data_IF_655351719544
#
_entry.id   IF_655351719544
#
_cell.length_a   1.000
_cell.length_b   1.000
_cell.length_c   1.000
_cell.angle_alpha   90.00
_cell.angle_beta   90.00
_cell.angle_gamma   90.00
#
_symmetry.space_group_name_H-M   'P 1'
#
loop_
_entity.id
_entity.type
_entity.pdbx_description
1 polymer ?
#
# COMPACT_ATOMS: atom_id res chain seq x y z
N UNK A 1 -8.66 -23.77 3.31
CA UNK A 1 -7.93 -23.91 2.29
C UNK A 1 -7.29 -25.43 1.27
N UNK A 2 -7.39 -26.31 2.26
CA UNK A 2 -7.33 -27.24 1.11
C UNK A 2 -8.43 -28.13 0.54
N UNK A 3 -9.67 -27.67 0.66
CA UNK A 3 -11.04 -27.95 -0.77
C UNK A 3 -10.34 -27.65 -1.85
N UNK A 4 -10.89 -28.14 -2.90
CA UNK A 4 -10.20 -28.40 -4.28
C UNK A 4 -11.37 -27.01 -5.13
N UNK A 5 -12.65 -27.56 -4.78
CA UNK A 5 -13.49 -26.27 -5.26
C UNK A 5 -13.23 -24.61 -4.60
N UNK A 6 -12.67 -24.60 -3.44
CA UNK A 6 -11.90 -23.44 -2.97
C UNK A 6 -10.56 -22.93 -3.57
N UNK A 7 -10.13 -23.78 -3.46
CA UNK A 7 -8.63 -23.49 -4.86
C UNK A 7 -9.03 -23.20 -5.99
N UNK A 8 -9.79 -23.38 -6.99
CA UNK A 8 -10.09 -23.57 -8.29
C UNK A 8 -10.58 -21.93 -8.09
N UNK A 9 -11.30 -21.31 -7.02
CA UNK A 9 -11.67 -20.04 -7.08
C UNK A 9 -10.55 -19.04 -7.15
N UNK A 10 -9.86 -19.77 -6.05
CA UNK A 10 -8.68 -18.80 -5.61
C UNK A 10 -7.28 -18.33 -6.72
N UNK A 11 -7.39 -19.81 -7.35
CA UNK A 11 -6.97 -19.60 -8.74
C UNK A 11 -6.91 -18.39 -9.91
N UNK A 12 -8.76 -18.78 -10.04
CA UNK A 12 -9.17 -17.25 -11.13
C UNK A 12 -9.05 -16.40 -10.33
N UNK A 13 -9.15 -15.70 -9.33
CA UNK A 13 -9.40 -14.66 -8.96
C UNK A 13 -7.81 -14.01 -9.08
N UNK A 14 -6.79 -15.32 -8.29
CA UNK A 14 -4.84 -14.79 -8.61
C UNK A 14 -4.65 -14.42 -10.07
N UNK A 15 -5.60 -15.29 -11.20
CA UNK A 15 -5.69 -14.73 -12.69
C UNK A 15 -5.87 -13.36 -13.06
N UNK A 16 -7.07 -12.95 -12.46
CA UNK A 16 -7.75 -11.88 -12.58
C UNK A 16 -7.19 -10.67 -11.95
N UNK A 17 -6.62 -10.87 -10.69
CA UNK A 17 -5.55 -9.84 -10.02
C UNK A 17 -4.47 -9.35 -11.20
N UNK A 18 -4.52 -7.82 -10.53
CA UNK A 18 -2.87 -7.15 -10.69
C UNK A 18 -2.29 -7.50 -9.70
N UNK A 19 -0.88 -8.35 -10.21
CA UNK A 19 -0.06 -8.66 -9.10
C UNK A 19 0.57 -7.63 -9.42
N UNK A 20 1.54 -7.20 -8.77
CA UNK A 20 3.00 -6.36 -8.87
C UNK A 20 3.81 -6.65 -8.03
N UNK A 21 5.39 -7.14 -8.33
CA UNK A 21 5.66 -7.31 -9.53
C UNK A 21 4.91 -8.40 -10.26
N UNK A 22 4.58 -8.90 -11.84
CA UNK A 22 3.83 -9.73 -12.60
C UNK A 22 4.57 -11.28 -12.32
N UNK A 23 5.54 -11.40 -12.41
CA UNK A 23 6.42 -12.15 -12.19
C UNK A 23 5.99 -13.12 -10.66
N UNK A 24 5.77 -12.57 -9.65
CA UNK A 24 5.22 -13.21 -8.29
C UNK A 24 3.97 -14.32 -8.69
N UNK A 25 3.08 -13.54 -9.61
CA UNK A 25 1.82 -14.45 -9.83
C UNK A 25 2.05 -16.23 -9.70
N UNK A 26 2.80 -16.28 -10.53
CA UNK A 26 3.22 -18.19 -10.40
C UNK A 26 3.93 -18.29 -8.79
N UNK A 27 3.93 -17.45 -8.17
CA UNK A 27 4.78 -18.14 -6.58
C UNK A 27 3.11 -18.58 -5.76
N UNK A 28 2.24 -16.87 -5.83
CA UNK A 28 0.90 -17.35 -5.50
C UNK A 28 -0.28 -18.35 -5.98
N UNK A 29 0.12 -18.99 -7.06
CA UNK A 29 -0.51 -20.16 -7.82
C UNK A 29 0.00 -21.12 -7.12
N UNK A 30 1.32 -21.22 -6.83
CA UNK A 30 2.28 -22.54 -5.83
C UNK A 30 1.82 -22.52 -4.78
N UNK A 31 1.29 -21.49 -4.22
CA UNK A 31 1.10 -21.51 -2.69
C UNK A 31 -0.30 -21.76 -2.74
N UNK A 32 -1.07 -21.43 -3.13
CA UNK A 32 -2.60 -21.94 -3.62
C UNK A 32 -2.43 -23.75 -3.68
N UNK A 33 -1.38 -24.02 -4.24
CA UNK A 33 -1.75 -25.64 -4.86
C UNK A 33 -0.93 -26.43 -3.60
N UNK A 34 -0.26 -26.25 -2.76
CA UNK A 34 0.53 -26.96 -1.71
C UNK A 34 -0.28 -26.55 -0.53
N UNK A 35 -1.02 -25.41 -0.20
CA UNK A 35 -1.64 -25.22 0.76
C UNK A 35 -2.83 -26.30 0.84
N UNK A 36 -3.08 -26.42 3.19
CA UNK A 36 -4.13 -27.39 3.21
C UNK A 36 -4.40 -26.93 3.99
N UNK A 37 -4.74 -27.71 4.79
CA UNK A 37 -5.79 -26.97 6.42
C UNK A 37 -4.45 -26.55 7.36
N UNK A 38 -4.97 -25.49 7.72
CA UNK A 38 -4.55 -24.68 8.55
C UNK A 38 -5.43 -24.07 9.91
N UNK A 39 -4.35 -24.94 11.54
CA UNK A 39 -4.97 -24.34 12.51
C UNK A 39 -5.03 -22.39 12.54
N UNK A 40 -6.71 -22.84 12.93
CA UNK A 40 -7.00 -21.09 12.96
C UNK A 40 -7.02 -20.43 14.59
N UNK A 41 -6.68 -21.40 15.48
CA UNK A 41 -7.30 -21.37 16.58
C UNK A 41 -5.73 -21.44 17.63
N UNK A 42 -5.67 -21.18 18.76
CA UNK A 42 -4.51 -21.46 19.40
C UNK A 42 -5.23 -21.08 21.22
N UNK A 43 -4.44 -22.32 22.22
CA UNK A 43 -5.03 -21.71 23.70
C UNK A 43 -3.81 -21.05 24.48
N UNK A 44 -3.17 -19.83 24.21
CA UNK A 44 -2.75 -19.00 24.84
C UNK A 44 -2.27 -18.03 23.91
N UNK A 45 -2.35 -16.91 24.33
CA UNK A 45 -2.23 -15.29 24.01
C UNK A 45 -3.04 -14.33 23.67
N UNK A 46 -3.20 -13.28 23.28
CA UNK A 46 -4.17 -12.35 22.87
C UNK A 46 -4.80 -12.75 21.68
N UNK A 47 -6.14 -12.08 21.77
CA UNK A 47 -7.27 -12.46 20.18
C UNK A 47 -8.44 -12.67 20.68
N UNK A 48 -9.00 -12.81 19.25
CA UNK A 48 -10.62 -12.67 19.47
C UNK A 48 -10.98 -14.22 20.26
N UNK A 49 -11.70 -14.63 20.93
CA UNK A 49 -12.30 -15.87 21.05
C UNK A 49 -13.24 -16.72 19.96
N UNK A 50 -12.81 -18.05 19.47
CA UNK A 50 -14.01 -18.41 18.86
C UNK A 50 -15.27 -18.52 19.23
N UNK A 51 -16.36 -18.41 19.04
CA UNK A 51 -17.76 -18.06 19.49
C UNK A 51 -18.62 -19.12 20.06
N UNK A 52 -18.49 -20.19 19.21
CA UNK A 52 -18.67 -21.77 19.87
C UNK A 52 -17.61 -22.14 20.41
N UNK A 53 -16.20 -22.00 20.63
CA UNK A 53 -15.36 -22.54 21.59
C UNK A 53 -14.35 -21.79 22.07
N UNK A 54 -14.70 -21.34 23.40
CA UNK A 54 -14.35 -20.10 24.04
C UNK A 54 -13.13 -20.06 25.00
N UNK A 55 -12.79 -21.17 24.59
CA UNK A 55 -11.23 -22.17 25.12
C UNK A 55 -10.12 -21.91 24.19
N UNK A 56 -10.49 -21.46 22.65
CA UNK A 56 -10.00 -21.24 21.79
C UNK A 56 -9.79 -19.73 21.27
N UNK A 57 -8.36 -19.34 21.26
CA UNK A 57 -8.27 -17.73 20.32
C UNK A 57 -7.81 -17.91 19.10
N UNK A 58 -8.42 -17.17 18.09
CA UNK A 58 -8.21 -17.02 16.46
C UNK A 58 -6.90 -16.34 16.62
N UNK A 59 -6.25 -17.21 15.47
CA UNK A 59 -4.24 -17.10 16.05
C UNK A 59 -3.76 -15.67 14.70
N UNK A 60 -3.28 -14.77 14.95
CA UNK A 60 -3.31 -13.56 14.28
C UNK A 60 -2.89 -13.56 12.79
N UNK A 61 -2.74 -14.94 11.99
CA UNK A 61 -2.85 -15.33 10.53
C UNK A 61 -4.44 -14.88 10.06
N UNK A 62 -4.83 -15.61 10.73
CA UNK A 62 -6.71 -15.88 10.59
C UNK A 62 -7.81 -15.10 11.02
N UNK A 63 -7.24 -13.70 11.59
CA UNK A 63 -8.42 -12.73 12.04
C UNK A 63 -7.54 -11.28 11.23
N UNK A 64 -6.79 -11.66 10.63
CA UNK A 64 -6.40 -10.38 10.41
C UNK A 64 -6.25 -10.49 8.05
N UNK A 65 -7.49 -11.55 7.86
CA UNK A 65 -7.69 -11.74 6.29
C UNK A 65 -8.40 -10.81 5.70
N UNK A 66 -9.64 -9.93 6.23
CA UNK A 66 -10.24 -8.81 5.75
C UNK A 66 -10.78 -8.30 6.34
N UNK A 67 -9.96 -7.92 7.46
CA UNK A 67 -10.06 -6.37 8.38
C UNK A 67 -9.92 -5.26 7.08
N UNK A 68 -9.85 -5.30 6.16
CA UNK A 68 -9.90 -3.84 5.10
C UNK A 68 -11.22 -3.57 5.03
N UNK A 69 -12.24 -4.53 5.11
CA UNK A 69 -13.69 -4.08 4.92
C UNK A 69 -14.31 -3.63 6.19
N UNK A 70 -13.69 -4.02 7.15
CA UNK A 70 -13.92 -3.17 8.64
C UNK A 70 -13.19 -1.90 8.64
N UNK A 71 -12.09 -1.32 7.72
CA UNK A 71 -11.98 0.24 7.71
C UNK A 71 -12.91 1.37 6.72
N UNK A 72 -13.65 0.49 5.91
CA UNK A 72 -14.75 0.82 4.92
C UNK A 72 -15.98 1.56 5.83
N UNK A 73 -16.03 1.06 7.11
CA UNK A 73 -16.94 1.09 7.86
C UNK A 73 -16.63 2.24 9.77
N UNK A 74 -15.60 1.85 10.24
CA UNK A 74 -15.22 1.96 11.57
C UNK A 74 -15.13 2.78 11.47
N UNK A 75 -14.83 4.08 11.03
CA UNK A 75 -14.73 5.54 11.32
C UNK A 75 -16.07 5.97 11.82
N UNK A 76 -17.24 5.58 10.80
CA UNK A 76 -18.66 5.82 11.26
C UNK A 76 -18.75 5.02 12.26
N UNK A 77 -19.06 3.95 12.56
CA UNK A 77 -19.34 2.66 13.22
C UNK A 77 -18.79 4.26 14.78
N UNK A 78 -17.64 3.98 14.93
CA UNK A 78 -17.33 4.99 16.28
C UNK A 78 -18.01 5.94 16.65
N UNK A 79 -18.35 6.70 16.18
CA UNK A 79 -19.19 7.90 15.54
C UNK A 79 -20.65 7.64 16.61
N UNK A 80 -21.36 6.72 16.79
CA UNK A 80 -22.34 6.23 17.66
C UNK A 80 -22.30 5.74 18.62
N UNK A 81 -21.25 5.21 19.24
CA UNK A 81 -20.69 4.71 20.34
C UNK A 81 -21.76 3.39 20.40
N UNK A 82 -21.57 2.19 20.02
CA UNK A 82 -22.52 1.35 19.54
C UNK A 82 -21.78 0.05 20.85
N UNK A 83 -22.85 -0.35 21.36
CA UNK A 83 -22.98 -1.54 22.30
C UNK A 83 -22.09 -2.64 21.61
N UNK A 84 -21.50 -3.24 22.16
CA UNK A 84 -20.62 -4.94 21.49
C UNK A 84 -22.03 -5.66 20.98
N UNK A 85 -23.06 -5.35 21.82
CA UNK A 85 -24.04 -6.55 21.48
C UNK A 85 -25.09 -5.85 20.41
N UNK A 86 -25.08 -4.37 19.73
CA UNK A 86 -25.52 -4.42 18.55
C UNK A 86 -24.97 -4.83 17.28
N UNK A 87 -23.81 -5.17 17.54
CA UNK A 87 -22.86 -5.48 15.94
C UNK A 87 -23.33 -7.06 15.87
N UNK A 88 -24.08 -7.39 15.58
CA UNK A 88 -24.53 -8.81 15.91
C UNK A 88 -23.90 -9.32 13.92
N UNK A 89 -24.28 -10.72 13.50
CA UNK A 89 -24.50 -10.88 12.30
C UNK A 89 -25.19 -10.62 11.46
N UNK A 90 -26.70 -10.57 11.76
CA UNK A 90 -27.45 -10.02 11.02
C UNK A 90 -27.21 -8.27 10.78
N UNK A 91 -26.17 -7.48 11.48
CA UNK A 91 -25.82 -6.05 11.67
C UNK A 91 -24.76 -6.07 10.37
N UNK A 92 -23.64 -7.21 10.24
CA UNK A 92 -22.85 -7.94 9.68
C UNK A 92 -23.36 -7.74 8.13
N UNK A 93 -24.11 -8.83 7.89
CA UNK A 93 -24.55 -9.48 6.58
C UNK A 93 -25.05 -8.38 6.23
N UNK A 94 -25.95 -7.61 6.60
CA UNK A 94 -26.80 -6.23 6.15
C UNK A 94 -25.76 -5.50 5.25
N UNK A 95 -24.66 -4.98 6.02
CA UNK A 95 -23.57 -4.29 5.48
C UNK A 95 -22.93 -4.72 4.29
N UNK A 96 -22.27 -5.69 4.57
CA UNK A 96 -20.94 -6.25 3.63
C UNK A 96 -21.73 -7.18 2.79
N UNK A 97 -23.01 -7.68 2.79
CA UNK A 97 -23.73 -8.62 2.17
C UNK A 97 -24.84 -8.35 1.47
N UNK A 98 -25.68 -7.52 2.09
CA UNK A 98 -27.00 -6.90 1.39
C UNK A 98 -28.41 -7.85 1.93
N UNK A 99 -28.07 -8.94 2.91
CA UNK A 99 -28.91 -9.74 3.12
C UNK A 99 -30.31 -8.43 3.84
N UNK A 100 -31.16 -8.65 4.36
CA UNK A 100 -32.41 -7.88 4.65
C UNK A 100 -32.50 -6.71 4.49
N UNK A 101 -32.98 -5.57 5.45
CA UNK A 101 -33.67 -4.29 5.10
C UNK A 101 -32.56 -3.80 6.15
N UNK A 102 -32.69 -2.21 6.15
CA UNK A 102 -31.84 -1.78 7.34
C UNK A 102 -33.27 -1.54 8.32
N UNK A 103 -34.45 -1.70 7.82
CA UNK A 103 -35.31 -1.37 8.92
C UNK A 103 -35.05 -2.72 9.93
N UNK A 104 -35.45 -3.40 9.33
CA UNK A 104 -35.09 -4.95 10.19
C UNK A 104 -34.00 -5.17 11.45
N UNK A 105 -32.90 -4.56 10.35
CA UNK A 105 -31.43 -4.37 11.20
C UNK A 105 -31.78 -3.40 12.74
N UNK A 106 -32.38 -2.54 12.14
CA UNK A 106 -32.93 -0.71 13.22
C UNK A 106 -33.19 -1.43 14.34
N UNK A 107 -34.60 -2.01 14.34
CA UNK A 107 -35.60 -3.05 15.24
C UNK A 107 -34.22 -3.72 16.01
N UNK A 108 -33.35 -4.44 16.01
CA UNK A 108 -32.76 -5.45 17.07
C UNK A 108 -31.48 -4.47 17.63
N UNK A 109 -31.38 -3.20 16.99
CA UNK A 109 -29.80 -2.58 17.32
C UNK A 109 -29.71 -1.40 17.44
N UNK A 110 -28.93 -0.80 18.28
CA UNK A 110 -29.26 1.03 18.35
C UNK A 110 -29.37 1.80 17.42
N UNK A 111 -28.66 1.05 16.25
CA UNK A 111 -28.69 1.81 14.78
C UNK A 111 -29.43 2.77 13.91
N UNK A 112 -29.65 3.59 13.91
CA UNK A 112 -31.21 3.77 12.97
C UNK A 112 -30.77 3.51 11.60
N UNK A 113 -31.71 3.23 10.91
CA UNK A 113 -31.71 2.38 9.31
C UNK A 113 -30.80 3.34 8.49
N UNK A 114 -31.22 4.74 8.41
CA UNK A 114 -30.27 5.84 7.70
C UNK A 114 -28.63 5.56 7.73
N UNK A 115 -28.77 5.02 9.18
CA UNK A 115 -27.08 5.29 9.60
C UNK A 115 -26.55 3.63 8.99
N UNK A 116 -27.98 2.65 8.72
CA UNK A 116 -27.16 1.42 8.32
C UNK A 116 -27.05 1.27 6.67
N UNK A 117 -27.52 2.01 6.08
CA UNK A 117 -27.72 2.13 4.69
C UNK A 117 -26.27 3.05 4.59
N UNK A 118 -25.97 4.31 5.44
CA UNK A 118 -24.48 5.03 5.24
C UNK A 118 -23.85 3.97 4.98
N UNK A 119 -23.28 2.97 6.23
CA UNK A 119 -22.50 1.94 6.11
C UNK A 119 -22.25 1.21 5.29
N UNK A 120 -23.52 0.56 4.52
CA UNK A 120 -23.56 -0.13 3.46
C UNK A 120 -23.06 0.82 2.53
N UNK A 121 -23.40 1.70 2.11
CA UNK A 121 -23.01 2.41 0.73
C UNK A 121 -21.51 2.87 0.78
N UNK A 122 -21.16 3.31 1.98
CA UNK A 122 -19.40 3.24 2.15
C UNK A 122 -18.56 1.81 1.67
N UNK A 123 -19.18 0.75 2.51
CA UNK A 123 -18.28 -0.53 2.10
C UNK A 123 -19.09 -0.51 0.64
N UNK A 124 -19.68 -0.73 0.22
CA UNK A 124 -20.29 -0.56 -1.39
C UNK A 124 -18.99 0.24 -2.46
N UNK A 125 -19.04 2.14 -1.87
CA UNK A 125 -17.79 2.60 -3.07
C UNK A 125 -16.78 2.27 -2.71
N UNK A 126 -16.06 1.74 -1.28
CA UNK A 126 -14.67 1.85 -1.21
C UNK A 126 -13.93 0.45 -1.72
N UNK A 127 -15.42 -0.43 -1.92
CA UNK A 127 -15.03 -1.97 -2.18
C UNK A 127 -15.66 -2.76 -3.67
N UNK A 128 -14.26 -3.34 -4.22
CA UNK A 128 -13.44 -4.06 -3.80
C UNK A 128 -11.73 -3.45 -3.57
N UNK A 129 -10.95 -3.90 -2.68
CA UNK A 129 -9.97 -3.16 -2.36
C UNK A 129 -9.05 -2.95 -4.07
N UNK A 130 -8.49 -1.59 -4.19
CA UNK A 130 -7.75 -2.11 -5.39
C UNK A 130 -6.70 -2.31 -5.33
N UNK A 131 -5.42 -2.20 -4.24
CA UNK A 131 -4.59 -3.02 -3.84
C UNK A 131 -3.77 -3.26 -2.65
N UNK A 132 -3.54 -4.20 -2.28
CA UNK A 132 -2.64 -4.24 -0.77
C UNK A 132 -1.47 -4.43 -1.14
N UNK A 133 -0.75 -4.04 -0.41
CA UNK A 133 1.24 -3.40 -0.35
C UNK A 133 1.64 -4.45 1.01
N UNK A 134 2.62 -5.32 0.64
CA UNK A 134 3.19 -6.28 2.11
C UNK A 134 4.42 -6.77 1.56
N UNK A 135 5.35 -7.28 2.67
CA UNK A 135 6.32 -7.61 2.01
C UNK A 135 6.52 -9.01 1.28
N UNK A 136 7.27 -9.53 0.70
CA UNK A 136 7.55 -11.28 0.19
C UNK A 136 7.26 -12.23 0.90
N UNK A 137 7.74 -12.28 2.25
CA UNK A 137 7.06 -13.01 3.42
C UNK A 137 6.08 -13.32 3.45
N UNK A 138 4.90 -12.40 3.33
CA UNK A 138 3.43 -12.65 3.30
C UNK A 138 2.75 -13.23 2.40
N UNK A 139 3.58 -13.72 0.99
CA UNK A 139 2.71 -14.28 0.15
C UNK A 139 2.39 -15.98 0.57
N UNK A 140 2.85 -16.56 1.25
CA UNK A 140 3.03 -17.78 1.26
C UNK A 140 2.17 -17.64 2.29
N UNK A 141 1.52 -17.01 2.86
CA UNK A 141 0.68 -16.98 4.52
C UNK A 141 -0.63 -16.11 3.80
N UNK A 142 -0.61 -14.99 5.02
CA UNK A 142 -1.62 -13.74 4.50
C UNK A 142 -1.93 -13.72 3.35
N UNK A 143 -1.37 -12.96 2.84
CA UNK A 143 -2.11 -12.36 1.51
C UNK A 143 -2.58 -13.76 0.31
N UNK A 144 -2.09 -15.06 0.90
CA UNK A 144 -3.30 -15.81 0.03
C UNK A 144 -4.37 -16.33 0.67
N UNK A 145 -4.00 -16.49 1.94
CA UNK A 145 -5.29 -16.51 2.88
C UNK A 145 -6.39 -15.43 2.68
N UNK A 146 -5.96 -14.23 2.67
CA UNK A 146 -6.75 -13.39 2.43
C UNK A 146 -7.32 -13.58 0.93
N UNK A 147 -7.11 -13.76 -0.08
CA UNK A 147 -7.45 -14.45 -0.95
C UNK A 147 -8.87 -15.15 -1.29
N UNK A 148 -7.97 -16.77 -0.46
CA UNK A 148 -9.27 -17.44 0.10
C UNK A 148 -10.13 -17.06 0.96
N UNK A 149 -10.16 -15.95 1.84
CA UNK A 149 -11.08 -15.89 2.87
C UNK A 149 -12.36 -14.96 2.01
N UNK A 150 -11.61 -14.02 0.93
CA UNK A 150 -12.30 -12.98 0.07
C UNK A 150 -13.23 -13.91 -0.54
N UNK A 151 -12.73 -15.05 -1.39
CA UNK A 151 -13.72 -16.32 -1.94
C UNK A 151 -14.55 -16.81 -1.29
N UNK A 152 -14.82 -16.88 -0.21
CA UNK A 152 -15.36 -17.66 0.83
C UNK A 152 -16.80 -16.59 1.11
N UNK A 153 -16.56 -15.44 1.18
CA UNK A 153 -17.39 -14.45 2.07
C UNK A 153 -18.24 -13.38 0.96
N UNK A 154 -17.31 -13.21 -0.47
CA UNK A 154 -18.03 -11.74 -1.15
C UNK A 154 -18.11 -12.27 -2.61
N UNK A 155 -19.12 -11.95 -3.37
CA UNK A 155 -18.99 -12.47 -4.08
C UNK A 155 -18.01 -11.62 -5.39
N UNK A 156 -17.61 -12.60 -7.13
CA UNK A 156 -16.50 -11.84 -7.19
C UNK A 156 -16.53 -10.84 -8.12
N UNK A 157 -17.02 -9.75 -7.80
CA UNK A 157 -16.86 -7.96 -7.95
C UNK A 157 -16.31 -7.14 -7.00
N UNK A 158 -16.22 -8.05 -5.44
CA UNK A 158 -16.18 -7.74 -4.79
C UNK A 158 -14.79 -8.47 -4.17
N UNK A 159 -14.13 -8.98 -4.92
CA UNK A 159 -12.75 -10.08 -4.87
C UNK A 159 -11.48 -8.77 -5.28
N UNK A 160 -11.01 -8.87 -4.51
CA UNK A 160 -9.37 -7.55 -4.07
C UNK A 160 -8.90 -7.37 -5.84
N UNK A 161 -8.56 -6.43 -6.55
CA UNK A 161 -7.91 -5.98 -7.38
C UNK A 161 -6.41 -6.24 -7.66
N UNK A 162 -5.88 -5.96 -6.85
CA UNK A 162 -4.45 -6.72 -7.19
C UNK A 162 -3.52 -6.39 -5.68
N UNK A 163 -2.49 -7.17 -5.66
CA UNK A 163 -1.69 -7.04 -5.07
C UNK A 163 -0.21 -6.15 -5.48
N UNK A 164 0.32 -5.71 -4.38
CA UNK A 164 1.84 -5.41 -4.77
C UNK A 164 2.73 -5.61 -3.73
N UNK A 165 4.07 -6.20 -4.00
CA UNK A 165 4.27 -7.08 -3.11
C UNK A 165 6.19 -6.01 -3.21
N UNK A 166 6.78 -6.07 -2.13
CA UNK A 166 8.11 -5.33 -2.31
C UNK A 166 9.08 -6.60 -1.05
N UNK A 167 10.12 -6.29 -1.45
CA UNK A 167 11.38 -6.81 -0.98
C UNK A 167 11.64 -6.67 0.79
N UNK A 168 12.36 -7.24 1.29
CA UNK A 168 12.72 -6.48 2.97
C UNK A 168 13.84 -5.42 2.79
N UNK A 169 13.79 -4.38 4.20
CA UNK A 169 14.50 -3.08 4.05
C UNK A 169 16.00 -4.27 4.55
N UNK A 170 17.30 -3.49 4.10
CA UNK A 170 18.55 -3.99 4.52
C UNK A 170 19.15 -3.01 5.42
N UNK A 171 19.97 -2.54 5.85
CA UNK A 171 20.66 -1.48 6.60
C UNK A 171 22.00 -1.82 6.40
N UNK A 172 23.17 -1.53 5.15
CA UNK A 172 23.85 -1.16 4.75
C UNK A 172 24.61 -3.06 4.24
N UNK A 173 23.17 -3.19 3.56
CA UNK A 173 23.49 -4.57 3.22
C UNK A 173 23.26 -6.25 3.73
N UNK A 174 23.55 -5.61 5.30
CA UNK A 174 22.90 -6.43 6.36
C UNK A 174 21.31 -6.31 6.54
N UNK A 175 21.13 -7.90 7.14
CA UNK A 175 19.47 -7.79 7.71
C UNK A 175 19.45 -7.54 8.49
N UNK A 176 18.36 -6.12 9.09
CA UNK A 176 18.29 -5.73 10.39
C UNK A 176 17.80 -6.42 11.35
N UNK A 177 18.40 -5.90 12.47
CA UNK A 177 18.05 -7.38 13.70
C UNK A 177 18.49 -7.01 14.53
N UNK A 178 17.79 -6.81 15.93
CA UNK A 178 18.05 -6.52 17.45
C UNK A 178 19.19 -7.12 17.50
N UNK A 179 19.60 -8.28 17.58
CA UNK A 179 20.88 -8.78 17.80
C UNK A 179 22.43 -8.38 17.44
N UNK A 180 21.78 -7.83 16.15
CA UNK A 180 23.13 -7.24 15.60
C UNK A 180 23.30 -5.77 15.82
N UNK A 181 22.39 -5.26 16.48
CA UNK A 181 22.11 -3.68 16.92
C UNK A 181 22.01 -2.76 15.75
N UNK A 182 21.43 -3.30 14.76
CA UNK A 182 21.52 -2.71 13.09
C UNK A 182 20.08 -2.02 13.25
N UNK A 183 18.99 -1.38 14.00
CA UNK A 183 18.07 -1.08 13.82
C UNK A 183 17.75 -0.07 14.87
N UNK A 184 17.17 0.91 13.49
CA UNK A 184 16.97 2.42 14.18
C UNK A 184 14.93 2.14 14.00
N UNK A 185 15.13 2.77 15.26
CA UNK A 185 13.18 2.84 15.23
C UNK A 185 13.18 4.19 14.02
N UNK A 186 11.70 3.61 13.66
CA UNK A 186 11.14 4.75 12.91
C UNK A 186 11.47 6.33 13.01
N UNK A 187 10.68 6.31 14.41
CA UNK A 187 10.73 7.99 15.37
C UNK A 187 12.09 8.46 15.40
N UNK A 188 12.95 7.62 15.59
CA UNK A 188 14.60 8.08 16.11
C UNK A 188 14.86 8.61 14.26
N UNK A 189 14.69 7.60 13.35
CA UNK A 189 15.28 8.11 12.21
C UNK A 189 14.49 9.51 11.45
N UNK A 190 13.21 9.65 11.41
CA UNK A 190 12.46 10.69 11.51
C UNK A 190 12.84 12.19 12.46
N UNK A 191 13.67 12.10 13.51
CA UNK A 191 14.41 12.98 14.34
C UNK A 191 15.17 13.32 13.70
N UNK A 192 16.25 12.27 13.38
CA UNK A 192 17.65 12.54 12.67
C UNK A 192 17.77 13.08 11.21
N UNK A 193 17.26 12.58 10.28
CA UNK A 193 17.26 12.96 8.74
C UNK A 193 16.19 13.70 8.74
N UNK A 194 15.12 14.08 9.41
CA UNK A 194 13.58 14.15 8.49
C UNK A 194 13.00 13.10 7.51
N UNK A 195 11.68 13.33 7.77
CA UNK A 195 11.03 12.51 7.16
C UNK A 195 11.05 12.22 5.61
N UNK A 196 11.41 13.72 4.46
CA UNK A 196 11.28 13.39 3.36
C UNK A 196 12.68 12.97 2.87
N UNK A 197 13.77 13.23 3.37
CA UNK A 197 15.30 12.62 3.40
C UNK A 197 15.29 11.15 3.74
N UNK A 198 14.63 10.69 4.76
CA UNK A 198 14.61 9.19 4.62
C UNK A 198 13.34 8.51 3.80
N UNK A 199 12.11 8.98 3.67
CA UNK A 199 11.48 8.60 2.62
C UNK A 199 11.82 8.36 0.93
N UNK A 200 13.12 9.69 0.56
CA UNK A 200 13.90 9.55 -0.96
C UNK A 200 14.55 8.05 0.13
N UNK A 201 15.91 8.27 0.99
CA UNK A 201 16.41 7.59 0.77
C UNK A 201 15.71 5.47 0.81
N UNK A 202 14.60 5.37 1.25
CA UNK A 202 14.18 4.27 1.58
C UNK A 202 13.62 3.88 0.05
N UNK A 203 12.93 4.87 -1.10
CA UNK A 203 12.14 4.74 -2.03
C UNK A 203 13.30 4.55 -2.87
N UNK A 204 14.80 5.50 -2.92
CA UNK A 204 15.60 5.32 -4.60
C UNK A 204 16.09 4.14 -4.23
N UNK A 205 16.23 3.18 -3.21
CA UNK A 205 16.52 1.68 -3.20
C UNK A 205 15.68 0.87 -3.81
N UNK A 206 14.51 0.92 -3.30
CA UNK A 206 13.32 -0.15 -3.73
C UNK A 206 13.00 -0.43 -5.35
N UNK A 207 12.95 -1.48 -5.28
CA UNK A 207 12.36 -2.03 -6.55
C UNK A 207 11.57 -3.24 -6.15
N UNK A 208 10.78 -3.62 -6.87
CA UNK A 208 9.72 -4.77 -6.50
C UNK A 208 10.34 -5.97 -5.97
N UNK A 209 11.25 -6.43 -6.92
CA UNK A 209 12.02 -7.69 -6.90
C UNK A 209 12.74 -7.92 -5.91
N UNK A 210 13.62 -6.94 -5.28
CA UNK A 210 14.49 -6.78 -4.43
C UNK A 210 14.49 -6.20 -3.32
N UNK A 211 15.10 -6.28 -2.04
CA UNK A 211 15.47 -6.23 -0.85
C UNK A 211 16.11 -4.53 -1.25
N UNK A 212 15.40 -3.46 -0.59
CA UNK A 212 16.09 -1.96 -0.54
C UNK A 212 16.77 -2.24 0.65
N UNK A 213 17.76 -1.04 0.49
CA UNK A 213 19.32 -0.84 1.09
C UNK A 213 19.18 0.46 1.37
N UNK A 214 18.83 0.82 2.72
CA UNK A 214 19.20 1.97 3.74
C UNK A 214 20.41 1.81 4.38
N UNK A 215 21.20 3.25 4.30
CA UNK A 215 22.23 3.96 5.04
C UNK A 215 21.98 5.18 5.78
N UNK A 216 22.71 5.49 6.72
CA UNK A 216 22.65 7.21 6.81
C UNK A 216 23.31 8.21 6.23
N UNK A 217 24.04 7.52 5.30
CA UNK A 217 25.03 8.26 4.40
C UNK A 217 23.93 8.67 3.21
N UNK A 218 23.71 7.77 2.57
CA UNK A 218 22.29 7.87 1.63
C UNK A 218 21.08 9.04 2.25
N UNK A 219 20.61 8.51 3.73
CA UNK A 219 19.52 9.69 3.81
C UNK A 219 20.06 11.14 3.78
N UNK A 220 21.73 11.51 4.55
CA UNK A 220 22.10 12.71 4.37
C UNK A 220 22.21 13.36 3.06
N UNK A 221 22.78 12.22 1.68
CA UNK A 221 22.96 12.80 0.73
C UNK A 221 21.60 13.21 0.02
N UNK A 222 20.25 12.57 0.45
CA UNK A 222 18.76 13.02 -0.12
C UNK A 222 18.71 14.10 0.65
N UNK A 223 18.91 14.58 2.01
CA UNK A 223 18.81 15.83 2.63
C UNK A 223 19.43 16.57 1.97
N UNK A 224 20.87 16.77 1.44
CA UNK A 224 21.44 17.61 1.03
C UNK A 224 20.98 18.22 -0.58
N UNK A 225 20.17 17.26 -1.26
CA UNK A 225 19.67 16.77 -2.53
C UNK A 225 18.32 17.73 -2.44
N UNK A 226 17.47 17.32 -1.39
CA UNK A 226 16.48 18.54 -1.18
C UNK A 226 16.74 19.42 -1.13
N UNK A 227 17.44 20.13 -0.13
CA UNK A 227 18.20 21.64 0.14
C UNK A 227 18.50 21.88 -1.24
N UNK A 228 19.26 21.64 -1.81
CA UNK A 228 19.56 21.97 -2.88
C UNK A 228 18.51 23.04 -4.19
N UNK A 229 17.68 21.63 -4.35
CA UNK A 229 16.35 21.58 -4.81
C UNK A 229 15.51 22.72 -4.25
N UNK A 230 15.19 22.88 -3.13
CA UNK A 230 14.11 23.90 -2.24
C UNK A 230 15.42 24.78 -2.23
N UNK A 231 16.11 25.51 -2.46
CA UNK A 231 17.03 26.59 -2.63
C UNK A 231 17.14 27.07 -3.96
N UNK A 232 17.24 26.32 -5.03
CA UNK A 232 16.81 26.93 -6.51
C UNK A 232 15.38 26.79 -6.73
N UNK A 233 14.86 26.48 -6.30
CA UNK A 233 13.42 26.64 -6.92
C UNK A 233 12.89 28.21 -6.05
N UNK A 234 13.54 28.43 -4.34
CA UNK A 234 13.10 29.80 -3.90
C UNK A 234 14.22 31.17 -4.89
N UNK A 235 14.83 30.30 -5.45
CA UNK A 235 16.08 31.94 -6.21
C UNK A 235 15.24 31.49 -7.67
N UNK A 236 14.70 30.65 -8.16
CA UNK A 236 13.53 31.21 -9.69
C UNK A 236 12.08 32.05 -8.99
N UNK A 237 11.39 31.80 -7.98
CA UNK A 237 10.35 32.55 -7.54
C UNK A 237 10.80 33.91 -7.29
N UNK A 238 12.05 34.10 -6.67
CA UNK A 238 12.52 35.24 -6.12
C UNK A 238 13.01 36.19 -7.51
N UNK A 239 13.42 35.79 -8.60
CA UNK A 239 13.45 36.14 -9.66
C UNK A 239 12.20 36.46 -10.43
N UNK A 240 11.39 37.65 -10.23
CA UNK A 240 10.26 38.30 -11.41
C UNK A 240 10.71 38.49 -12.44
N UNK A 241 10.01 37.68 -13.51
CA UNK A 241 10.00 37.91 -14.19
C UNK A 241 8.95 38.03 -15.37
N UNK A 242 8.95 39.37 -15.78
CA UNK A 242 8.02 40.52 -16.48
C UNK A 242 7.96 39.64 -18.15
N UNK A 243 7.05 39.03 -18.27
CA UNK A 243 5.97 38.77 -19.34
C UNK A 243 6.90 36.77 -20.10
N UNK A 244 6.35 36.95 -20.78
CA UNK A 244 6.96 35.27 -21.76
C UNK A 244 8.02 35.31 -22.76
N UNK A 245 9.35 36.08 -22.36
CA UNK A 245 10.21 35.77 -23.41
C UNK A 245 9.98 34.81 -24.88
N UNK A 246 10.47 35.07 -25.88
CA UNK A 246 9.91 34.53 -26.89
C UNK A 246 10.93 33.01 -26.95
N UNK A 247 11.07 31.85 -26.71
CA UNK A 247 11.50 30.49 -26.54
C UNK A 247 12.54 30.71 -27.20
N UNK A 248 14.17 30.38 -27.00
CA UNK A 248 15.11 30.31 -28.28
C UNK A 248 14.84 28.53 -28.72
N UNK A 249 15.96 27.68 -28.96
CA UNK A 249 15.66 26.37 -29.06
C UNK A 249 16.62 25.61 -28.14
N UNK A 250 17.61 26.53 -26.58
CA UNK A 250 17.69 25.82 -26.06
C UNK A 250 16.56 25.95 -24.70
N UNK A 251 16.00 26.37 -24.45
CA UNK A 251 14.45 26.58 -24.12
C UNK A 251 13.65 25.26 -24.07
N UNK A 252 13.30 25.49 -25.47
CA UNK A 252 12.23 24.48 -26.35
C UNK A 252 13.12 23.00 -25.96
N UNK A 253 14.11 22.70 -26.20
CA UNK A 253 15.19 21.54 -25.50
C UNK A 253 14.92 21.38 -24.37
N UNK A 254 14.96 22.36 -23.34
CA UNK A 254 14.68 22.06 -21.82
C UNK A 254 12.97 21.74 -21.43
N UNK A 255 12.26 22.33 -22.24
CA UNK A 255 11.03 21.87 -21.81
C UNK A 255 10.68 20.28 -22.47
N UNK A 256 11.14 19.90 -23.58
CA UNK A 256 11.08 19.07 -23.90
C UNK A 256 11.54 18.03 -23.32
N UNK A 257 13.32 18.14 -22.30
CA UNK A 257 13.40 17.08 -21.50
C UNK A 257 12.21 17.00 -20.54
N UNK A 258 11.67 17.80 -19.57
CA UNK A 258 10.89 17.77 -19.09
C UNK A 258 9.89 17.24 -19.30
N UNK A 259 9.06 17.13 -20.20
CA UNK A 259 8.05 16.39 -20.91
C UNK A 259 8.69 15.17 -21.10
N UNK A 260 9.59 14.45 -21.46
CA UNK A 260 10.14 13.32 -21.21
C UNK A 260 10.33 12.57 -19.31
N UNK A 261 10.93 13.90 -18.83
CA UNK A 261 10.74 13.04 -17.43
C UNK A 261 9.22 12.86 -16.67
N UNK A 262 8.37 13.81 -17.30
CA UNK A 262 6.69 13.81 -16.79
C UNK A 262 6.39 12.19 -17.03
N UNK A 263 6.85 12.22 -18.50
CA UNK A 263 6.58 10.70 -19.76
C UNK A 263 6.64 9.34 -18.25
N UNK A 264 8.59 9.37 -18.60
CA UNK A 264 9.19 8.46 -17.61
C UNK A 264 8.53 8.42 -16.23
N UNK A 265 8.32 8.94 -15.30
CA UNK A 265 7.88 9.26 -14.06
C UNK A 265 6.69 8.35 -14.08
N UNK A 266 5.77 9.14 -15.12
CA UNK A 266 4.26 8.52 -14.90
C UNK A 266 4.50 6.69 -15.41
N UNK A 267 4.70 6.34 -16.46
CA UNK A 267 5.29 5.27 -16.76
C UNK A 267 5.61 4.21 -15.82
N UNK A 268 6.59 5.20 -15.27
CA UNK A 268 7.37 4.03 -14.00
C UNK A 268 6.17 3.80 -12.60
N UNK A 269 5.68 4.82 -12.36
CA UNK A 269 4.39 4.70 -11.55
C UNK A 269 3.37 3.85 -11.43
N UNK A 270 2.92 3.82 -12.71
CA UNK A 270 2.06 2.52 -12.89
C UNK A 270 2.25 0.64 -12.48
N UNK A 271 3.76 1.02 -12.81
CA UNK A 271 4.46 -0.54 -12.22
C UNK A 271 4.92 -0.24 -10.86
N UNK A 272 4.84 0.76 -10.32
CA UNK A 272 5.40 0.88 -8.90
C UNK A 272 6.78 0.60 -8.85
N UNK A 273 7.41 1.24 -10.05
CA UNK A 273 9.13 1.28 -10.04
C UNK A 273 9.60 2.72 -9.38
N UNK A 274 9.26 2.91 -8.20
CA UNK A 274 9.63 3.96 -7.45
C UNK A 274 11.06 4.57 -7.54
N UNK A 275 11.91 3.65 -8.12
CA UNK A 275 13.10 3.87 -8.02
C UNK A 275 13.26 5.15 -9.50
N UNK A 276 12.75 4.17 -10.20
CA UNK A 276 12.84 4.54 -11.42
C UNK A 276 12.29 6.32 -11.70
N UNK A 277 11.08 6.20 -11.28
CA UNK A 277 10.74 7.51 -10.64
C UNK A 277 11.36 8.59 -10.20
N UNK A 278 12.15 8.07 -8.70
CA UNK A 278 12.60 8.97 -8.22
C UNK A 278 14.00 9.72 -8.83
N UNK A 279 14.58 8.42 -9.94
CA UNK A 279 15.62 8.90 -10.39
C UNK A 279 15.47 9.63 -11.94
N UNK A 280 14.47 9.42 -12.15
CA UNK A 280 14.29 10.74 -13.19
C UNK A 280 13.72 11.80 -13.19
N UNK A 281 12.88 12.08 -11.79
CA UNK A 281 12.82 13.18 -11.54
C UNK A 281 13.52 13.88 -10.84
N UNK A 282 14.00 13.45 -9.82
CA UNK A 282 15.71 14.30 -9.68
C UNK A 282 17.14 13.99 -10.16
N UNK A 283 17.47 13.26 -10.21
CA UNK A 283 19.10 13.31 -10.57
C UNK A 283 18.83 13.55 -12.34
N UNK A 284 17.65 12.95 -13.47
CA UNK A 284 18.51 13.12 -14.66
C UNK A 284 17.78 14.35 -15.05
N UNK A 285 16.44 15.07 -14.01
CA UNK A 285 16.39 16.02 -14.26
C UNK A 285 16.86 17.25 -13.81
N UNK A 286 17.97 17.01 -12.49
CA UNK A 286 18.82 18.08 -12.25
C UNK A 286 19.65 18.20 -13.40
N UNK A 287 20.31 17.19 -13.73
CA UNK A 287 21.01 17.13 -14.99
C UNK A 287 21.00 17.44 -16.10
N UNK A 288 19.37 17.66 -16.31
CA UNK A 288 19.44 18.31 -17.86
C UNK A 288 19.04 20.30 -17.32
N UNK A 289 18.83 20.11 -16.12
CA UNK A 289 18.64 21.78 -15.60
C UNK A 289 20.38 22.19 -15.63
N UNK A 290 21.08 21.10 -14.76
CA UNK A 290 22.30 22.03 -14.87
C UNK A 290 23.22 22.06 -16.41
N UNK A 291 22.44 21.40 -17.53
CA UNK A 291 23.52 21.52 -18.99
C UNK A 291 22.73 22.99 -19.66
N UNK A 292 21.29 22.92 -19.29
CA UNK A 292 20.47 24.05 -19.66
C UNK A 292 21.46 25.49 -19.12
N UNK A 293 21.63 25.96 -17.85
CA UNK A 293 21.80 26.49 -17.19
C UNK A 293 23.31 27.08 -18.02
N UNK A 294 24.62 26.19 -17.89
CA UNK A 294 26.03 26.13 -18.63
C UNK A 294 25.33 26.83 -19.82
N UNK A 295 24.58 26.66 -20.71
CA UNK A 295 24.11 26.84 -22.27
C UNK A 295 23.91 28.32 -22.22
N UNK A 296 22.88 29.06 -21.33
CA UNK A 296 22.04 30.01 -21.41
C UNK A 296 23.14 31.35 -20.55
N UNK A 297 24.08 30.67 -19.39
CA UNK A 297 25.36 31.18 -19.01
C UNK A 297 26.20 31.97 -20.20
N UNK A 298 26.45 31.38 -21.17
CA UNK A 298 27.48 31.70 -22.62
C UNK A 298 26.43 32.44 -23.83
N UNK A 299 25.30 33.08 -23.47
CA UNK A 299 24.88 33.98 -23.82
C UNK A 299 24.94 35.36 -23.00
#
# INVERSE_FOLDING_TARGET
YGNQGWKQLAHENIDEMTIIPVELRQEFKNVVDWLKEKACARRAGLGTKLPWAKDWIIEALSDSVIYMAYYTVIHKIKGEEPKPEDLTEEFWDYIYLGNGSAEEVADRTTFPAEKLEELRQEFEYYYPMDTRHSGRDLISNHLTYMVFVHDAIWPKEKQPRGIVVNGSVLMQGEKMSKSLNNIIPLIDAIETYGADPLRLSLMITAEPLKDADFSPELAKNMQDTLNRFYSRAIQIISNDVEGEPPLQDIDRWMLSKLQGHIAEANEAMEEMKVRKTIHSATYNLTQDIEWYMKRVKDE
#
